data_IF_875684908936
#
_entry.id   IF_875684908936
#
_cell.length_a   1.000
_cell.length_b   1.000
_cell.length_c   1.000
_cell.angle_alpha   90.00
_cell.angle_beta   90.00
_cell.angle_gamma   90.00
#
_symmetry.space_group_name_H-M   'P 1'
#
loop_
_entity.id
_entity.type
_entity.pdbx_description
1 polymer ?
#
# COMPACT_ATOMS: atom_id res chain seq x y z
N UNK A 1 11.70 -2.54 -11.86
CA UNK A 1 10.82 -2.81 -13.25
C UNK A 1 10.13 -1.66 -13.33
N UNK A 2 10.16 -0.60 -12.41
CA UNK A 2 9.37 0.78 -12.64
C UNK A 2 10.21 1.40 -13.00
N UNK A 3 11.09 1.88 -13.66
CA UNK A 3 12.28 2.58 -14.42
C UNK A 3 10.95 3.54 -15.42
N UNK A 4 10.38 2.58 -16.49
CA UNK A 4 10.06 3.04 -17.47
C UNK A 4 8.60 3.90 -17.48
N UNK A 5 7.58 3.33 -16.49
CA UNK A 5 6.56 4.21 -15.85
C UNK A 5 6.98 5.55 -14.88
N UNK A 6 8.36 5.36 -14.08
CA UNK A 6 8.91 6.85 -13.57
C UNK A 6 9.94 7.87 -14.16
N UNK A 7 10.38 7.13 -15.47
CA UNK A 7 10.78 8.14 -16.47
C UNK A 7 9.32 8.91 -17.12
N UNK A 8 8.33 8.19 -17.84
CA UNK A 8 7.36 8.60 -18.34
C UNK A 8 6.67 9.98 -17.37
N UNK A 9 6.12 9.99 -16.08
CA UNK A 9 5.86 10.55 -15.35
C UNK A 9 6.79 11.62 -14.56
N UNK A 10 7.83 11.67 -14.73
CA UNK A 10 9.02 12.54 -14.92
C UNK A 10 8.85 13.31 -15.76
N UNK A 11 8.79 13.12 -17.40
CA UNK A 11 8.88 14.09 -18.47
C UNK A 11 7.16 14.18 -18.56
N UNK A 12 5.92 13.55 -18.47
CA UNK A 12 5.01 14.16 -18.47
C UNK A 12 4.66 15.59 -17.44
N UNK A 13 5.21 14.93 -15.91
CA UNK A 13 4.78 16.01 -15.43
C UNK A 13 6.15 17.21 -15.22
N UNK A 14 6.89 17.01 -16.13
CA UNK A 14 8.20 18.05 -15.67
C UNK A 14 8.80 18.31 -14.39
N UNK A 15 8.81 17.02 -13.70
CA UNK A 15 9.25 16.86 -12.28
C UNK A 15 10.29 15.77 -12.05
N UNK A 16 11.15 16.08 -11.02
CA UNK A 16 11.94 14.99 -10.44
C UNK A 16 11.19 13.82 -9.74
N UNK A 17 11.27 12.66 -10.38
CA UNK A 17 10.58 11.57 -9.64
C UNK A 17 11.79 10.28 -8.85
N UNK A 18 11.40 10.65 -7.76
CA UNK A 18 12.41 9.84 -6.70
C UNK A 18 11.44 8.18 -6.44
N UNK A 19 12.39 6.86 -6.89
CA UNK A 19 11.59 5.92 -6.97
C UNK A 19 12.65 5.09 -5.87
N UNK A 20 11.84 4.91 -4.53
CA UNK A 20 12.61 4.14 -3.60
C UNK A 20 12.36 3.06 -3.51
N UNK A 21 13.59 2.54 -2.75
CA UNK A 21 14.35 1.04 -3.14
C UNK A 21 14.11 0.33 -1.68
N UNK A 22 12.64 0.45 -1.33
CA UNK A 22 12.58 -0.18 0.18
C UNK A 22 12.38 -1.53 0.47
N UNK A 23 12.71 -1.76 1.43
CA UNK A 23 13.04 -3.31 2.04
C UNK A 23 11.56 -4.38 1.36
N UNK A 24 11.68 -5.42 1.04
CA UNK A 24 10.50 -6.06 0.62
C UNK A 24 10.12 -7.09 1.84
N UNK A 25 9.05 -7.89 2.28
CA UNK A 25 8.57 -9.19 2.40
C UNK A 25 8.88 -10.21 1.74
N UNK A 26 9.36 -11.37 1.83
CA UNK A 26 9.11 -11.70 3.58
C UNK A 26 10.19 -11.43 4.52
N UNK A 27 11.42 -10.71 3.95
CA UNK A 27 12.52 -11.19 5.00
C UNK A 27 12.48 -9.68 5.61
N UNK A 28 11.54 -8.85 5.34
CA UNK A 28 11.11 -7.15 6.02
C UNK A 28 9.53 -7.17 6.33
N UNK A 29 9.00 -7.32 7.49
CA UNK A 29 7.08 -7.40 7.27
C UNK A 29 6.88 -6.20 7.34
N UNK A 30 5.67 -5.69 7.40
CA UNK A 30 5.20 -4.70 7.66
C UNK A 30 6.10 -4.37 9.77
N UNK A 31 6.35 -2.65 9.82
CA UNK A 31 5.94 -1.47 9.11
C UNK A 31 7.32 -1.71 8.54
N UNK A 32 7.65 -2.12 7.77
CA UNK A 32 9.58 -1.87 7.10
C UNK A 32 9.50 -0.93 5.70
N UNK A 33 8.67 -1.32 5.36
CA UNK A 33 8.56 -0.79 3.50
C UNK A 33 8.21 0.36 3.61
N UNK A 34 6.70 0.99 4.61
CA UNK A 34 6.34 2.13 5.40
C UNK A 34 7.14 2.84 5.52
N UNK A 35 7.99 2.19 6.67
CA UNK A 35 9.18 3.49 7.63
C UNK A 35 10.02 3.71 6.06
N UNK A 36 10.46 3.10 5.38
CA UNK A 36 11.81 3.51 4.49
C UNK A 36 10.81 4.57 3.74
N UNK A 37 9.95 4.41 2.63
CA UNK A 37 8.63 5.55 2.50
C UNK A 37 8.82 6.53 3.02
N UNK A 38 8.43 6.37 4.13
CA UNK A 38 8.68 7.85 5.09
C UNK A 38 9.73 8.45 4.98
N UNK A 39 11.00 7.69 5.54
CA UNK A 39 12.47 8.27 5.66
C UNK A 39 12.41 8.98 4.43
N UNK A 40 12.21 8.43 3.85
CA UNK A 40 12.57 8.78 2.15
C UNK A 40 11.81 10.37 2.09
N UNK A 41 10.88 10.42 1.93
CA UNK A 41 9.67 11.48 1.63
C UNK A 41 10.61 12.63 2.83
N UNK A 42 10.72 12.18 4.06
CA UNK A 42 10.91 13.18 5.15
C UNK A 42 12.45 13.71 4.90
N UNK A 43 13.06 12.47 4.53
CA UNK A 43 14.61 13.45 4.08
C UNK A 43 14.59 13.89 2.78
N UNK A 44 13.63 13.60 1.80
CA UNK A 44 13.71 14.90 0.66
C UNK A 44 12.63 16.15 0.68
N UNK A 45 11.80 16.11 1.74
CA UNK A 45 11.50 17.24 2.26
C UNK A 45 12.10 18.50 2.91
N UNK A 46 13.05 17.49 3.93
CA UNK A 46 13.89 18.60 5.15
C UNK A 46 15.50 18.49 4.24
N UNK A 47 15.83 18.04 3.22
CA UNK A 47 16.56 18.27 2.37
C UNK A 47 16.52 19.08 1.28
N UNK A 48 15.14 19.64 1.10
CA UNK A 48 14.91 20.97 0.30
C UNK A 48 15.95 22.50 0.57
N UNK A 49 16.68 22.27 1.76
CA UNK A 49 17.38 22.98 1.78
C UNK A 49 18.63 22.52 2.90
N UNK A 50 20.00 22.51 2.27
CA UNK A 50 21.49 22.14 2.71
C UNK A 50 21.32 23.97 3.50
N UNK A 51 21.38 23.72 4.80
CA UNK A 51 21.02 24.30 5.60
C UNK A 51 20.20 25.99 5.56
N UNK A 52 19.24 25.17 6.81
CA UNK A 52 18.97 26.68 7.47
C UNK A 52 18.45 25.98 8.91
N UNK A 53 19.16 25.66 9.63
CA UNK A 53 19.50 25.09 11.33
C UNK A 53 18.13 23.80 11.33
N UNK A 54 17.77 23.51 12.46
CA UNK A 54 16.93 23.13 13.50
C UNK A 54 16.75 21.39 13.44
N UNK A 55 17.20 20.84 13.86
CA UNK A 55 16.68 19.68 14.83
C UNK A 55 15.85 20.66 15.81
N UNK A 56 14.31 19.89 15.44
CA UNK A 56 13.31 20.05 16.25
C UNK A 56 11.83 20.73 16.08
N UNK A 57 11.04 20.67 14.52
CA UNK A 57 10.42 21.80 13.79
C UNK A 57 9.50 21.34 13.23
N UNK A 58 8.03 21.58 12.96
CA UNK A 58 6.72 21.35 12.60
C UNK A 58 7.29 22.21 10.71
N UNK A 59 8.11 22.30 10.57
CA UNK A 59 8.36 22.79 9.33
C UNK A 59 8.59 22.48 7.86
N UNK A 60 8.11 21.10 7.84
CA UNK A 60 8.58 20.39 6.85
C UNK A 60 7.13 21.16 5.87
N UNK A 61 7.65 21.45 4.34
CA UNK A 61 7.19 21.58 2.86
C UNK A 61 5.62 20.55 2.98
N UNK A 62 4.21 21.36 3.05
CA UNK A 62 3.36 20.64 3.23
C UNK A 62 3.38 19.88 1.74
N UNK A 63 2.74 18.48 2.09
CA UNK A 63 2.58 17.67 0.69
C UNK A 63 1.50 18.43 -0.18
N UNK A 64 1.59 18.93 -1.56
CA UNK A 64 0.76 19.54 -2.68
C UNK A 64 -0.15 18.46 -2.82
N UNK A 65 -0.07 17.51 -3.47
CA UNK A 65 -0.85 16.31 -3.31
C UNK A 65 -0.59 14.88 -3.23
N UNK A 66 -1.58 13.76 -3.62
CA UNK A 66 -1.49 12.76 -3.36
C UNK A 66 -2.22 11.85 -4.30
N UNK A 67 -1.08 10.78 -5.18
CA UNK A 67 -1.56 10.36 -6.33
C UNK A 67 -1.57 8.63 -5.79
N UNK A 68 -3.04 8.29 -5.97
CA UNK A 68 -2.92 6.36 -5.42
C UNK A 68 -3.45 5.45 -6.82
N UNK A 69 -2.48 5.26 -7.33
CA UNK A 69 -2.63 4.52 -8.89
C UNK A 69 -3.01 2.60 -8.19
N UNK A 70 -4.36 2.56 -8.21
CA UNK A 70 -5.01 1.04 -7.94
C UNK A 70 -4.33 0.64 -6.13
N UNK A 71 -4.45 1.47 -5.42
CA UNK A 71 -3.63 1.03 -4.21
C UNK A 71 -4.51 0.06 -3.43
N UNK A 72 -3.83 -0.99 -2.78
CA UNK A 72 -4.25 -1.70 -1.83
C UNK A 72 -4.35 -1.01 -0.52
N UNK A 73 -5.33 -0.52 -0.31
CA UNK A 73 -6.11 0.29 1.12
C UNK A 73 -6.28 -0.62 2.13
N UNK A 74 -6.78 -1.49 2.08
CA UNK A 74 -6.75 -2.30 3.44
C UNK A 74 -6.72 -4.79 2.76
N UNK A 75 -6.44 -4.73 4.19
CA UNK A 75 -5.94 -6.23 3.95
C UNK A 75 -6.98 -6.96 4.79
N UNK A 76 -7.90 -6.52 5.41
CA UNK A 76 -8.83 -7.30 5.96
C UNK A 76 -10.22 -7.86 5.97
N UNK A 77 -10.73 -7.71 4.71
CA UNK A 77 -11.85 -8.12 3.69
C UNK A 77 -11.45 -7.80 2.14
N UNK A 78 -11.12 -9.52 2.30
CA UNK A 78 -11.06 -9.91 0.56
C UNK A 78 -12.06 -10.47 -0.48
N UNK A 79 -13.53 -10.64 0.51
CA UNK A 79 -14.76 -10.84 -0.08
C UNK A 79 -15.36 -9.86 -0.94
N UNK A 80 -15.05 -8.78 -0.87
CA UNK A 80 -15.37 -7.35 -1.48
C UNK A 80 -15.91 -7.38 -2.62
N UNK A 81 -17.64 -6.92 -3.38
CA UNK A 81 -17.77 -7.15 -4.52
C UNK A 81 -17.23 -7.22 -5.68
N UNK A 82 -16.02 -6.29 -5.79
CA UNK A 82 -15.20 -6.29 -6.81
C UNK A 82 -13.99 -7.29 -6.83
N UNK A 83 -13.58 -7.88 -5.65
CA UNK A 83 -12.90 -9.02 -5.58
C UNK A 83 -13.74 -10.55 -6.47
N UNK A 84 -15.28 -10.15 -5.70
CA UNK A 84 -15.60 -11.47 -6.89
C UNK A 84 -16.25 -11.14 -7.99
N UNK A 85 -16.15 -9.97 -8.46
CA UNK A 85 -17.08 -9.88 -9.60
C UNK A 85 -15.38 -10.16 -10.58
N UNK A 86 -14.34 -9.27 -10.25
CA UNK A 86 -13.09 -9.58 -10.95
C UNK A 86 -12.44 -10.47 -10.79
N UNK A 87 -12.93 -11.71 -10.32
CA UNK A 87 -12.16 -12.75 -10.02
C UNK A 87 -11.47 -13.62 -11.31
N UNK A 88 -12.25 -13.20 -12.59
CA UNK A 88 -10.94 -13.94 -14.12
C UNK A 88 -10.15 -12.75 -14.16
N UNK A 89 -10.41 -11.64 -14.00
CA UNK A 89 -9.05 -11.03 -14.32
C UNK A 89 -8.05 -11.39 -14.05
N UNK A 90 -7.13 -11.54 -15.46
CA UNK A 90 -5.53 -11.65 -14.92
C UNK A 90 -4.70 -10.53 -14.62
N UNK A 91 -3.65 -11.17 -13.81
CA UNK A 91 -2.75 -10.50 -13.10
C UNK A 91 -3.12 -10.27 -11.46
N UNK A 92 -3.92 -9.91 -10.95
CA UNK A 92 -4.11 -10.09 -9.36
C UNK A 92 -5.59 -10.79 -8.86
N UNK A 93 -5.32 -11.90 -8.76
CA UNK A 93 -6.52 -12.86 -8.29
C UNK A 93 -6.81 -12.70 -6.65
N UNK A 94 -8.25 -12.56 -6.21
CA UNK A 94 -7.81 -12.79 -5.14
C UNK A 94 -7.18 -13.68 -4.56
N UNK A 95 -6.71 -14.83 -4.62
CA UNK A 95 -5.63 -15.90 -3.89
C UNK A 95 -4.56 -15.27 -3.94
N UNK A 96 -3.82 -14.58 -4.78
CA UNK A 96 -2.37 -13.34 -5.23
C UNK A 96 -2.76 -12.33 -3.99
N UNK A 97 -3.70 -11.90 -3.75
CA UNK A 97 -4.08 -10.22 -2.90
C UNK A 97 -3.85 -11.10 -1.55
N UNK A 98 -4.49 -11.94 -1.03
CA UNK A 98 -4.32 -12.52 0.52
C UNK A 98 -3.26 -13.44 0.51
N UNK A 99 -1.98 -14.32 -0.54
CA UNK A 99 -1.01 -14.22 -0.48
C UNK A 99 0.47 -13.27 0.03
N UNK A 100 0.18 -12.14 -0.99
CA UNK A 100 0.80 -10.61 -0.42
C UNK A 100 0.58 -10.41 0.76
N UNK A 101 -0.58 -10.42 1.21
CA UNK A 101 -0.69 -9.73 2.20
C UNK A 101 -0.34 -10.40 4.07
N UNK A 102 -0.34 -11.40 3.27
CA UNK A 102 0.51 -12.64 4.44
C UNK A 102 1.67 -12.99 4.76
N UNK A 103 2.39 -12.39 3.59
CA UNK A 103 3.76 -12.27 3.39
C UNK A 103 3.80 -11.20 3.76
N UNK A 104 3.70 -9.87 3.63
CA UNK A 104 3.50 -8.80 4.05
C UNK A 104 3.75 -8.73 5.80
N UNK A 105 2.61 -9.09 6.16
CA UNK A 105 1.71 -9.00 7.77
C UNK A 105 2.55 -10.22 8.85
N UNK A 106 3.03 -11.73 7.77
CA UNK A 106 3.19 -12.32 9.20
C UNK A 106 4.42 -12.90 8.38
N UNK A 107 4.83 -12.53 6.88
CA UNK A 107 6.31 -13.35 6.56
C UNK A 107 6.39 -14.62 6.41
N UNK A 108 4.94 -15.08 5.99
CA UNK A 108 4.48 -16.45 6.09
C UNK A 108 2.86 -16.89 5.28
N UNK A 109 2.39 -17.57 4.64
CA UNK A 109 1.19 -17.61 3.80
C UNK A 109 0.31 -18.91 4.87
N UNK A 110 0.38 -18.88 5.66
CA UNK A 110 -0.12 -20.63 6.54
C UNK A 110 -1.52 -20.59 6.72
N UNK A 111 -2.29 -19.14 6.34
CA UNK A 111 -3.70 -19.07 6.87
C UNK A 111 -4.00 -18.62 5.55
N UNK A 112 -3.94 -18.75 4.54
CA UNK A 112 -4.48 -18.34 3.32
C UNK A 112 -6.29 -18.86 3.03
N UNK A 113 -6.19 -20.44 3.35
CA UNK A 113 -7.34 -20.85 3.02
C UNK A 113 -8.64 -20.29 3.70
N UNK A 114 -7.83 -19.96 5.53
CA UNK A 114 -9.03 -19.18 6.17
C UNK A 114 -9.37 -17.68 5.59
N UNK A 115 -8.79 -17.21 5.05
CA UNK A 115 -8.46 -15.59 4.91
C UNK A 115 -9.42 -15.68 3.24
N UNK A 116 -9.73 -16.73 2.56
CA UNK A 116 -10.04 -16.89 1.01
C UNK A 116 -11.77 -17.31 1.74
N UNK A 117 -12.19 -18.11 2.80
CA UNK A 117 -13.52 -17.89 3.19
C UNK A 117 -13.73 -16.98 4.02
N UNK A 118 -13.32 -15.74 4.01
CA UNK A 118 -13.33 -14.83 5.04
C UNK A 118 -13.43 -14.93 6.45
N UNK A 119 -13.23 -16.20 7.29
CA UNK A 119 -13.62 -16.80 8.19
C UNK A 119 -12.95 -15.81 9.61
N UNK A 120 -12.23 -15.30 9.08
CA UNK A 120 -11.56 -14.16 10.01
C UNK A 120 -12.45 -12.86 10.55
N UNK A 121 -13.21 -12.75 9.50
CA UNK A 121 -14.19 -11.90 9.73
C UNK A 121 -15.26 -11.90 10.65
N UNK A 122 -15.32 -11.52 12.34
CA UNK A 122 -16.50 -11.98 12.74
C UNK A 122 -18.06 -11.16 12.31
N UNK A 123 -19.09 -12.29 12.57
CA UNK A 123 -20.15 -12.14 11.78
C UNK A 123 -21.03 -10.63 12.08
N UNK A 124 -20.96 -10.42 13.42
CA UNK A 124 -20.98 -8.81 13.63
C UNK A 124 -20.69 -7.70 12.95
N UNK A 125 -19.07 -7.92 12.52
CA UNK A 125 -18.57 -6.90 11.78
C UNK A 125 -19.49 -6.96 10.68
N UNK A 126 -19.63 -7.79 10.21
CA UNK A 126 -20.28 -8.11 8.80
C UNK A 126 -21.54 -7.57 8.94
N UNK A 127 -22.13 -7.81 9.60
CA UNK A 127 -23.75 -7.20 10.11
C UNK A 127 -23.38 -5.44 10.20
N UNK A 128 -23.09 -5.01 11.15
CA UNK A 128 -22.56 -3.64 11.47
C UNK A 128 -21.89 -2.93 10.04
N UNK A 129 -21.22 -3.00 9.03
CA UNK A 129 -20.71 -2.49 7.73
C UNK A 129 -21.30 -2.79 6.86
N UNK A 130 -22.53 -4.00 6.71
CA UNK A 130 -23.01 -4.31 5.72
C UNK A 130 -23.45 -3.34 4.56
N UNK A 131 -24.35 -2.26 4.99
CA UNK A 131 -24.33 -0.71 4.42
C UNK A 131 -23.12 -0.44 2.76
N UNK A 132 -21.78 -0.88 3.31
CA UNK A 132 -20.73 -0.39 2.73
C UNK A 132 -20.49 -1.69 2.36
N UNK A 133 -20.12 -2.86 2.54
CA UNK A 133 -19.75 -4.25 1.92
C UNK A 133 -20.56 -4.59 1.20
N UNK A 134 -21.96 -4.95 1.63
CA UNK A 134 -22.42 -5.73 0.21
C UNK A 134 -22.97 -5.51 -1.15
N UNK A 135 -22.74 -6.33 -1.88
CA UNK A 135 -22.80 -5.98 -3.21
C UNK A 135 -24.50 -5.74 -3.89
N UNK A 136 -25.39 -5.66 -2.32
CA UNK A 136 -26.95 -5.62 -2.71
C UNK A 136 -27.24 -3.99 -2.19
#
# INVERSE_FOLDING_TARGET
>A
SHERICQYMARESNSVVVSVGYRLAPEHKYPAAYEDCLNATEHFLSNTAVSQTLAGRSDLPRLRAQVLIYPGLQALDFNLPSYQQNQGVPLLSRKQAIFCALLYLHGEASNLEDLLEGSHIPPDMRLKYRKWVSPD
#
